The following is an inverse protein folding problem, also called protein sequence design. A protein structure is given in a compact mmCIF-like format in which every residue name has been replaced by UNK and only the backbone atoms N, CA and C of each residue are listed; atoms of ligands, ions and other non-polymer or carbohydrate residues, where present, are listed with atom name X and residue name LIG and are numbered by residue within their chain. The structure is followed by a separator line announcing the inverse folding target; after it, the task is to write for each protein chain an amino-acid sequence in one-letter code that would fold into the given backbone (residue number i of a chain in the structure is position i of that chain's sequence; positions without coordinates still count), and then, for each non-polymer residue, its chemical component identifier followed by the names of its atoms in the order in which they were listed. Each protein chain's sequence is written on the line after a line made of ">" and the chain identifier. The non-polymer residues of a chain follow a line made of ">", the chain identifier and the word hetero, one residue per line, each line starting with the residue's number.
data_IF_258156260450
#
_entry.id   IF_258156260450
#
_cell.length_a   1.000
_cell.length_b   1.000
_cell.length_c   1.000
_cell.angle_alpha   90.00
_cell.angle_beta   90.00
_cell.angle_gamma   90.00
#
_symmetry.space_group_name_H-M   'P 1'
#
loop_
_entity.id
_entity.type
_entity.pdbx_description
1 polymer ?
#
# COMPACT_ATOMS: atom_id res chain seq x y z
N UNK A 1 13.52 -14.44 34.72
CA UNK A 1 13.01 -12.94 34.36
C UNK A 1 13.99 -12.21 33.61
N UNK A 2 15.16 -13.22 32.82
CA UNK A 2 15.72 -12.41 31.47
C UNK A 2 15.28 -13.13 30.54
N UNK A 3 15.07 -14.69 30.37
CA UNK A 3 14.77 -15.35 29.42
C UNK A 3 12.93 -14.90 28.88
N UNK A 4 12.34 -14.35 28.70
CA UNK A 4 10.66 -13.55 28.64
C UNK A 4 10.91 -13.02 27.97
N UNK A 5 12.07 -11.82 28.29
CA UNK A 5 12.54 -10.60 27.02
C UNK A 5 13.05 -10.43 25.96
N UNK A 6 13.98 -11.75 26.16
CA UNK A 6 14.40 -11.92 24.63
C UNK A 6 13.11 -12.59 23.88
N UNK A 7 12.29 -13.18 24.25
CA UNK A 7 11.58 -14.47 23.41
C UNK A 7 10.21 -13.31 23.04
N UNK A 8 9.85 -12.29 23.34
CA UNK A 8 9.52 -10.91 23.11
C UNK A 8 9.78 -10.09 22.11
N UNK A 9 10.99 -9.38 21.87
CA UNK A 9 11.57 -8.79 20.90
C UNK A 9 11.87 -9.56 19.79
N UNK A 10 12.22 -11.35 20.01
CA UNK A 10 12.37 -12.09 18.43
C UNK A 10 10.88 -12.14 17.52
N UNK A 11 10.15 -12.23 18.44
CA UNK A 11 8.79 -12.29 18.12
C UNK A 11 8.24 -11.28 17.63
N UNK A 12 8.50 -10.16 17.94
CA UNK A 12 7.96 -9.00 17.50
C UNK A 12 8.53 -8.39 16.07
N UNK A 13 10.03 -8.32 16.25
CA UNK A 13 10.83 -8.60 14.98
C UNK A 13 10.42 -9.58 13.61
N UNK A 14 10.11 -10.46 14.09
CA UNK A 14 9.18 -11.85 13.11
C UNK A 14 8.19 -11.68 12.87
N UNK A 15 7.31 -10.84 13.73
CA UNK A 15 5.93 -10.37 13.89
C UNK A 15 5.32 -9.25 12.48
N UNK A 16 6.65 -8.31 12.35
CA UNK A 16 6.85 -7.19 11.58
C UNK A 16 6.76 -7.83 10.02
N UNK A 17 7.86 -8.64 9.88
CA UNK A 17 8.37 -9.90 8.95
C UNK A 17 7.23 -10.30 8.21
N UNK A 18 6.23 -10.61 8.86
CA UNK A 18 5.63 -12.24 8.30
C UNK A 18 4.03 -10.87 7.75
N UNK A 19 4.07 -9.71 7.83
CA UNK A 19 3.01 -8.60 7.44
C UNK A 19 3.09 -8.72 5.69
N UNK A 20 4.34 -8.72 5.56
CA UNK A 20 4.94 -8.99 3.92
C UNK A 20 4.48 -9.72 2.82
N UNK A 21 4.70 -11.03 4.11
CA UNK A 21 4.40 -12.27 2.90
C UNK A 21 3.18 -12.79 3.50
N UNK A 22 2.09 -13.15 2.89
CA UNK A 22 1.00 -13.66 3.32
C UNK A 22 1.32 -15.28 3.69
N UNK A 23 0.95 -15.75 4.64
CA UNK A 23 1.09 -17.26 4.63
C UNK A 23 1.92 -18.24 4.21
N UNK A 24 3.49 -18.20 4.17
CA UNK A 24 3.98 -18.96 3.28
C UNK A 24 5.22 -19.30 4.00
N UNK A 25 5.57 -19.05 5.09
CA UNK A 25 6.78 -19.82 5.74
C UNK A 25 6.45 -20.14 6.97
N UNK A 26 7.51 -21.75 7.16
CA UNK A 26 7.25 -22.21 8.07
C UNK A 26 8.47 -22.15 8.40
N UNK A 27 8.68 -22.31 10.17
CA UNK A 27 9.76 -22.34 11.08
C UNK A 27 9.67 -23.63 12.04
N UNK A 28 10.73 -24.65 11.22
CA UNK A 28 10.65 -25.71 11.96
C UNK A 28 12.16 -25.43 13.31
N UNK A 29 11.37 -25.47 14.68
CA UNK A 29 12.54 -26.03 15.66
C UNK A 29 13.10 -27.15 15.90
N UNK A 30 14.64 -27.11 15.64
CA UNK A 30 15.54 -28.45 15.80
C UNK A 30 16.77 -27.83 16.65
N UNK A 31 16.94 -28.54 18.14
CA UNK A 31 17.58 -28.14 18.91
C UNK A 31 18.69 -29.14 18.75
N UNK A 32 19.88 -28.23 18.58
CA UNK A 32 21.09 -28.60 18.22
C UNK A 32 22.16 -29.06 19.16
N UNK A 33 22.94 -30.30 20.21
CA UNK A 33 23.93 -30.22 20.65
C UNK A 33 25.30 -29.56 20.69
N UNK A 34 25.40 -29.33 19.49
CA UNK A 34 27.24 -29.56 18.90
C UNK A 34 27.21 -27.56 18.93
N UNK A 35 26.57 -26.86 18.97
CA UNK A 35 26.68 -25.30 18.81
C UNK A 35 26.16 -24.85 19.34
N UNK A 36 26.33 -23.85 20.80
CA UNK A 36 25.95 -22.91 21.63
C UNK A 36 25.39 -21.94 20.69
N UNK A 37 24.11 -22.14 19.89
CA UNK A 37 23.49 -21.42 19.09
C UNK A 37 22.21 -22.09 18.43
N UNK A 38 21.33 -21.12 18.03
CA UNK A 38 19.87 -21.56 17.88
C UNK A 38 20.59 -21.79 15.92
N UNK A 39 19.68 -22.93 15.12
CA UNK A 39 19.61 -23.16 13.89
C UNK A 39 17.92 -22.63 13.30
N UNK A 40 18.31 -21.92 12.66
CA UNK A 40 16.79 -21.74 11.83
C UNK A 40 16.75 -22.27 10.30
N UNK A 41 15.93 -22.75 10.06
CA UNK A 41 15.71 -23.61 8.90
C UNK A 41 14.35 -22.68 8.21
N UNK A 42 14.54 -22.02 7.08
CA UNK A 42 13.52 -21.40 6.24
C UNK A 42 13.30 -22.25 4.57
N UNK A 43 11.81 -22.67 4.91
CA UNK A 43 11.74 -23.60 3.49
C UNK A 43 10.91 -22.58 2.98
N UNK A 44 10.91 -22.43 1.53
CA UNK A 44 10.01 -21.69 0.47
C UNK A 44 9.09 -22.99 0.01
N UNK A 45 7.72 -22.73 -0.56
CA UNK A 45 7.22 -23.70 -0.67
C UNK A 45 7.43 -23.45 -2.71
N UNK A 46 7.61 -22.07 -3.00
CA UNK A 46 8.01 -22.42 -4.54
C UNK A 46 9.57 -21.79 -4.74
N UNK A 47 10.41 -21.59 -5.81
CA UNK A 47 11.33 -21.58 -5.93
C UNK A 47 10.95 -19.70 -7.03
N UNK A 48 11.50 -19.35 -6.25
CA UNK A 48 11.30 -17.54 -6.60
C UNK A 48 12.97 -17.41 -6.36
N UNK A 49 13.92 -16.84 -7.37
CA UNK A 49 15.26 -16.33 -6.73
C UNK A 49 15.47 -14.99 -6.40
N UNK A 50 14.32 -14.23 -6.31
CA UNK A 50 14.36 -13.24 -5.42
C UNK A 50 14.36 -13.10 -4.04
N UNK A 51 13.97 -14.18 -3.28
CA UNK A 51 13.75 -14.41 -2.25
C UNK A 51 14.87 -14.73 -1.33
N UNK A 52 16.14 -15.40 -1.61
CA UNK A 52 17.35 -15.74 -1.38
C UNK A 52 18.01 -14.33 -0.87
N UNK A 53 17.95 -13.43 -1.70
CA UNK A 53 17.92 -11.93 -1.20
C UNK A 53 18.01 -11.28 0.35
N UNK A 54 16.72 -11.57 0.35
CA UNK A 54 16.01 -11.67 1.84
C UNK A 54 15.98 -12.20 2.60
N UNK A 55 16.44 -13.78 2.56
CA UNK A 55 16.76 -14.68 3.67
C UNK A 55 18.35 -14.34 4.29
N UNK A 56 19.38 -13.74 2.97
CA UNK A 56 20.62 -13.75 3.10
C UNK A 56 20.83 -12.16 4.01
N UNK A 57 19.73 -11.01 3.95
CA UNK A 57 20.04 -10.22 4.66
C UNK A 57 19.35 -10.38 6.12
N UNK A 58 18.50 -10.78 6.07
CA UNK A 58 17.82 -11.31 8.04
C UNK A 58 18.74 -11.91 8.24
N UNK A 59 19.46 -12.68 8.16
CA UNK A 59 20.76 -13.75 8.45
C UNK A 59 21.69 -12.90 8.67
N UNK A 60 22.23 -12.03 7.59
CA UNK A 60 23.47 -11.08 8.61
C UNK A 60 23.06 -9.97 9.54
N UNK A 61 22.09 -9.57 9.68
CA UNK A 61 21.21 -8.77 10.64
C UNK A 61 21.61 -9.42 12.23
N UNK A 62 21.50 -10.89 12.21
CA UNK A 62 21.30 -11.52 13.33
C UNK A 62 22.29 -12.36 13.65
N UNK A 63 23.52 -12.24 12.65
CA UNK A 63 25.01 -12.47 12.60
C UNK A 63 25.57 -11.66 13.20
N UNK A 64 25.66 -10.36 12.84
CA UNK A 64 26.22 -9.00 13.20
C UNK A 64 26.70 -8.42 14.57
N UNK A 65 25.58 -8.32 15.50
CA UNK A 65 25.88 -8.13 16.50
C UNK A 65 26.18 -9.10 17.56
N UNK A 66 27.29 -8.35 17.75
CA UNK A 66 28.34 -8.95 19.20
C UNK A 66 27.68 -9.05 20.55
N UNK A 67 27.27 -9.72 21.94
CA UNK A 67 26.89 -9.55 23.03
C UNK A 67 26.77 -8.54 23.77
N UNK A 68 27.49 -7.67 23.33
CA UNK A 68 27.74 -6.28 24.77
C UNK A 68 28.41 -5.34 24.19
N UNK A 69 27.14 -4.43 23.63
CA UNK A 69 27.23 -3.23 23.53
C UNK A 69 26.00 -2.50 23.21
N UNK A 70 25.32 -2.15 24.13
CA UNK A 70 24.45 -1.31 24.77
C UNK A 70 24.85 -0.27 25.97
N UNK A 71 25.76 0.16 25.00
CA UNK A 71 25.81 1.74 25.67
C UNK A 71 25.26 3.04 25.85
N UNK A 72 24.70 3.58 27.32
CA UNK A 72 23.27 4.32 26.96
C UNK A 72 23.83 5.66 26.40
N UNK A 73 23.83 6.14 25.08
CA UNK A 73 23.13 7.25 24.84
C UNK A 73 21.31 7.51 25.23
N UNK A 74 21.30 8.84 26.02
CA UNK A 74 20.51 9.35 26.38
C UNK A 74 19.83 10.17 25.27
N UNK A 75 19.09 9.14 24.03
CA UNK A 75 18.44 10.01 22.82
C UNK A 75 17.18 9.63 23.93
N UNK A 76 17.04 11.06 24.08
CA UNK A 76 15.42 11.97 24.64
C UNK A 76 14.00 10.91 24.64
N UNK A 77 13.44 10.25 25.47
CA UNK A 77 12.26 9.12 25.24
C UNK A 77 11.47 10.85 24.73
N UNK A 78 11.50 11.12 23.63
CA UNK A 78 10.25 11.95 22.77
C UNK A 78 10.09 11.08 21.41
N UNK A 79 8.61 10.56 21.55
CA UNK A 79 8.58 9.98 20.09
C UNK A 79 8.12 8.42 19.68
N UNK A 80 8.49 7.62 20.99
CA UNK A 80 7.94 6.53 20.57
C UNK A 80 6.19 6.53 20.68
N UNK A 81 5.35 7.39 20.08
CA UNK A 81 4.30 7.12 19.94
C UNK A 81 3.57 6.56 18.59
N UNK A 82 2.99 6.19 18.18
CA UNK A 82 2.21 5.89 17.16
C UNK A 82 2.74 6.22 15.99
N UNK A 83 3.17 5.01 15.04
CA UNK A 83 3.61 4.91 13.94
C UNK A 83 2.04 5.85 13.59
N UNK A 84 1.67 7.24 12.87
CA UNK A 84 0.45 7.63 12.80
C UNK A 84 0.02 6.93 11.52
N UNK A 85 -0.72 5.97 11.17
CA UNK A 85 -0.97 5.42 9.93
C UNK A 85 -1.70 7.02 9.00
N UNK A 86 -0.44 7.06 7.89
CA UNK A 86 -0.70 8.01 6.90
C UNK A 86 -1.71 7.92 6.34
N UNK A 87 -2.58 6.72 5.77
CA UNK A 87 -3.38 6.08 5.42
C UNK A 87 -4.53 6.68 5.51
N UNK A 88 -4.91 6.61 7.01
CA UNK A 88 -6.51 6.60 7.59
C UNK A 88 -6.87 8.08 7.23
N UNK A 89 -5.44 9.35 7.09
CA UNK A 89 -5.86 10.24 7.00
C UNK A 89 -5.87 11.25 5.50
N UNK A 90 -5.95 9.99 4.42
CA UNK A 90 -6.23 10.00 3.41
C UNK A 90 -7.85 9.63 3.05
N UNK A 91 -8.45 10.60 2.09
CA UNK A 91 -9.77 10.40 1.91
C UNK A 91 -9.72 10.38 -0.14
N UNK A 92 -10.45 9.76 -0.17
CA UNK A 92 -10.45 9.55 -1.75
C UNK A 92 -12.15 9.68 -1.73
N UNK A 93 -12.76 10.61 -3.15
CA UNK A 93 -13.67 11.05 -3.37
C UNK A 93 -13.94 11.18 -4.54
N UNK A 94 -15.12 10.61 -5.42
CA UNK A 94 -15.63 10.30 -6.66
C UNK A 94 -16.62 10.91 -6.86
N UNK A 95 -16.36 11.93 -8.38
CA UNK A 95 -17.93 12.63 -8.88
C UNK A 95 -17.97 12.25 -9.79
N UNK A 96 -19.27 12.30 -11.07
CA UNK A 96 -19.40 12.53 -12.52
C UNK A 96 -20.40 13.33 -12.54
N UNK A 97 -19.58 14.09 -13.99
CA UNK A 97 -19.76 15.25 -14.42
C UNK A 97 -21.78 15.30 -14.83
N UNK A 98 -22.22 14.38 -14.35
CA UNK A 98 -24.01 14.60 -14.40
C UNK A 98 -24.47 14.50 -13.32
N UNK A 99 -25.02 15.19 -12.55
CA UNK A 99 -26.01 15.33 -11.15
C UNK A 99 -27.39 15.53 -11.57
N UNK A 100 -27.43 15.73 -13.24
CA UNK A 100 -28.61 15.58 -13.58
C UNK A 100 -29.23 15.78 -15.15
N UNK A 101 -27.78 15.29 -15.83
CA UNK A 101 -28.23 14.89 -17.43
C UNK A 101 -27.47 13.85 -17.60
N UNK A 102 -27.85 12.56 -17.76
CA UNK A 102 -27.30 11.22 -18.50
C UNK A 102 -25.97 11.45 -18.87
N UNK A 103 -25.02 10.37 -18.29
CA UNK A 103 -23.71 9.87 -18.65
C UNK A 103 -23.78 9.76 -20.10
N UNK A 104 -22.84 10.39 -20.75
CA UNK A 104 -22.72 10.17 -22.53
C UNK A 104 -21.65 9.02 -22.23
N UNK A 105 -21.67 8.25 -23.14
CA UNK A 105 -20.42 6.94 -23.48
C UNK A 105 -19.32 8.15 -23.81
N UNK A 106 -18.04 7.96 -23.25
CA UNK A 106 -17.51 7.27 -22.58
C UNK A 106 -17.79 8.11 -20.70
N UNK A 107 -18.22 6.84 -20.05
CA UNK A 107 -18.19 7.56 -18.54
C UNK A 107 -17.21 8.44 -18.13
N UNK A 108 -17.04 9.14 -17.97
CA UNK A 108 -16.05 10.26 -16.97
C UNK A 108 -15.93 10.62 -15.92
N UNK A 109 -14.95 10.43 -15.01
CA UNK A 109 -15.33 10.44 -13.38
C UNK A 109 -14.18 11.66 -13.28
N UNK A 110 -14.43 12.45 -11.99
CA UNK A 110 -13.76 13.00 -11.47
C UNK A 110 -13.24 12.79 -9.64
N UNK A 111 -11.82 12.93 -9.77
CA UNK A 111 -11.63 12.23 -8.54
C UNK A 111 -10.40 13.07 -8.14
N UNK A 112 -10.71 13.05 -6.72
CA UNK A 112 -9.95 14.10 -5.81
C UNK A 112 -9.43 12.91 -4.47
N UNK A 113 -8.20 13.11 -4.01
CA UNK A 113 -7.53 12.48 -3.19
C UNK A 113 -6.90 13.57 -2.08
N UNK A 114 -7.74 13.86 -1.08
CA UNK A 114 -7.73 14.45 0.25
C UNK A 114 -6.71 14.48 1.24
N UNK A 115 -5.38 14.77 1.57
CA UNK A 115 -4.89 14.67 3.05
C UNK A 115 -5.52 15.57 3.99
N UNK A 116 -6.13 15.00 4.92
CA UNK A 116 -6.55 15.33 6.21
C UNK A 116 -5.85 15.68 7.12
N UNK A 117 -4.42 15.68 6.94
CA UNK A 117 -3.54 15.34 8.01
C UNK A 117 -2.97 17.35 8.00
N UNK A 118 -3.34 18.06 9.44
CA UNK A 118 -2.55 19.35 9.43
C UNK A 118 -1.25 19.49 9.71
N UNK A 119 -0.70 20.60 8.29
CA UNK A 119 0.72 20.85 8.39
C UNK A 119 1.56 19.85 8.13
N UNK A 120 1.16 19.26 7.48
CA UNK A 120 1.74 18.10 6.96
C UNK A 120 1.91 17.60 5.49
N UNK A 121 2.94 17.59 4.84
CA UNK A 121 2.56 17.65 3.33
C UNK A 121 2.64 15.81 3.25
N UNK A 122 2.30 14.94 2.50
CA UNK A 122 2.09 13.24 2.32
C UNK A 122 2.64 13.47 0.70
N UNK A 123 3.36 12.44 0.55
CA UNK A 123 3.42 11.66 -0.72
C UNK A 123 3.91 10.21 -1.14
N UNK A 124 3.03 10.37 -2.13
CA UNK A 124 1.98 8.57 -2.43
C UNK A 124 2.59 8.47 -3.93
N UNK A 125 2.80 7.50 -3.44
CA UNK A 125 3.00 6.33 -5.03
C UNK A 125 1.90 6.30 -5.68
N UNK A 126 1.99 6.71 -6.91
CA UNK A 126 0.47 6.76 -7.62
C UNK A 126 0.15 5.79 -8.09
N UNK A 127 0.90 4.41 -8.38
CA UNK A 127 0.72 3.00 -8.45
C UNK A 127 -0.23 2.62 -8.63
N UNK A 128 -1.40 1.82 -8.90
CA UNK A 128 -2.52 1.11 -8.97
C UNK A 128 -3.50 1.84 -7.90
N UNK A 129 -3.23 3.37 -7.70
CA UNK A 129 -4.64 4.37 -7.31
C UNK A 129 -5.45 5.27 -8.59
N UNK A 130 -6.13 6.08 -8.09
CA UNK A 130 -7.27 6.44 -9.20
C UNK A 130 -6.22 7.82 -9.52
N UNK A 131 -5.41 7.82 -9.13
CA UNK A 131 -4.10 8.88 -9.56
C UNK A 131 -3.43 8.43 -10.66
N UNK A 132 -2.92 7.07 -10.83
CA UNK A 132 -2.42 6.43 -11.80
C UNK A 132 -3.01 6.76 -13.46
N UNK A 133 -1.93 7.24 -14.48
CA UNK A 133 -2.08 7.18 -15.87
C UNK A 133 -2.83 6.29 -16.28
N UNK A 134 -2.77 4.90 -15.65
CA UNK A 134 -4.15 3.63 -16.48
C UNK A 134 -4.95 3.27 -15.57
N UNK A 135 -4.74 3.63 -14.50
CA UNK A 135 -6.23 3.80 -13.69
C UNK A 135 -7.33 3.10 -14.05
N UNK A 136 -7.94 3.17 -15.10
CA UNK A 136 -8.99 3.29 -16.09
C UNK A 136 -9.11 1.64 -16.35
N UNK A 137 -7.83 0.62 -16.29
CA UNK A 137 -7.86 -0.32 -16.44
C UNK A 137 -7.51 -1.29 -15.39
N UNK A 138 -6.93 -0.60 -14.12
CA UNK A 138 -6.12 -1.74 -13.28
C UNK A 138 -7.30 -2.39 -12.29
N UNK A 139 -8.48 -2.08 -12.44
CA UNK A 139 -9.81 -2.26 -11.42
C UNK A 139 -9.60 -1.70 -10.21
N UNK A 140 -9.42 -0.74 -10.46
CA UNK A 140 -9.71 0.44 -9.01
C UNK A 140 -11.39 0.84 -9.08
N UNK A 141 -12.04 1.29 -10.09
CA UNK A 141 -13.19 1.03 -10.34
C UNK A 141 -14.12 0.14 -10.48
N UNK A 142 -14.62 0.02 -9.45
CA UNK A 142 -16.12 -0.92 -9.41
C UNK A 142 -17.35 -0.49 -10.28
N UNK A 143 -17.96 -1.39 -11.37
CA UNK A 143 -19.06 -0.91 -11.55
C UNK A 143 -20.22 -1.75 -11.29
N UNK A 144 -21.34 -1.51 -10.51
CA UNK A 144 -22.66 -2.18 -10.49
C UNK A 144 -23.67 -1.94 -10.48
N UNK A 145 -24.71 -2.72 -11.35
CA UNK A 145 -25.57 -2.85 -11.73
C UNK A 145 -26.60 -2.12 -10.21
N UNK A 146 -27.46 -0.61 -10.20
CA UNK A 146 -28.05 -0.15 -9.05
C UNK A 146 -28.99 -0.98 -8.51
N UNK A 147 -30.14 -1.23 -9.38
CA UNK A 147 -31.10 -2.46 -9.00
C UNK A 147 -30.78 -4.19 -8.87
N UNK A 148 -30.05 -4.86 -9.08
CA UNK A 148 -29.30 -5.91 -8.85
C UNK A 148 -28.51 -5.96 -8.42
N UNK A 149 -27.49 -5.01 -7.93
CA UNK A 149 -26.55 -5.65 -7.45
C UNK A 149 -25.29 -6.26 -8.26
N UNK A 150 -25.54 -6.40 -9.06
CA UNK A 150 -24.47 -7.02 -10.29
C UNK A 150 -23.17 -6.32 -10.78
N UNK A 151 -22.51 -7.06 -10.79
CA UNK A 151 -21.17 -6.61 -11.47
C UNK A 151 -20.98 -6.29 -12.50
N UNK A 152 -20.67 -5.52 -12.75
CA UNK A 152 -20.12 -5.01 -14.69
C UNK A 152 -18.79 -6.13 -14.58
N UNK A 153 -18.73 -6.76 -15.62
CA UNK A 153 -17.33 -7.33 -15.89
C UNK A 153 -16.58 -6.23 -16.73
N UNK A 154 -15.30 -6.06 -16.45
CA UNK A 154 -14.73 -4.69 -16.97
C UNK A 154 -13.29 -5.61 -17.16
N UNK A 155 -12.21 -4.99 -17.91
CA UNK A 155 -11.62 -5.63 -18.44
C UNK A 155 -10.47 -5.59 -17.58
N UNK A 156 -9.33 -6.09 -16.79
CA UNK A 156 -8.46 -5.32 -15.62
C UNK A 156 -7.40 -5.95 -16.52
N UNK A 157 -6.19 -5.29 -16.39
CA UNK A 157 -4.78 -5.36 -16.83
C UNK A 157 -3.90 -5.60 -15.81
N UNK A 158 -3.08 -6.33 -15.81
CA UNK A 158 -1.73 -6.40 -14.88
C UNK A 158 -1.04 -5.84 -15.27
N UNK A 159 -0.38 -4.90 -14.76
CA UNK A 159 1.06 -3.68 -14.97
C UNK A 159 1.95 -4.11 -14.33
N UNK A 160 3.23 -4.86 -14.78
CA UNK A 160 4.78 -4.52 -14.27
C UNK A 160 5.02 -3.65 -14.28
N UNK A 161 5.85 -3.27 -13.31
CA UNK A 161 6.53 -1.87 -13.33
C UNK A 161 7.97 -2.15 -13.05
N UNK A 162 8.55 -1.05 -13.40
CA UNK A 162 10.43 -0.81 -13.02
C UNK A 162 10.25 -0.70 -11.81
N UNK A 163 11.19 -1.29 -11.31
CA UNK A 163 11.47 -0.81 -9.86
C UNK A 163 12.90 -0.42 -9.21
N UNK A 164 13.53 0.64 -8.74
CA UNK A 164 12.61 1.25 -7.42
C UNK A 164 12.03 1.98 -8.71
N UNK A 165 10.43 2.46 -8.15
CA UNK A 165 10.32 3.77 -8.81
C UNK A 165 10.77 5.16 -9.24
N UNK A 166 9.83 5.63 -9.75
CA UNK A 166 11.08 6.92 -10.06
C UNK A 166 10.14 8.30 -9.63
N UNK A 167 10.62 9.34 -9.63
CA UNK A 167 10.03 10.42 -8.90
C UNK A 167 8.95 10.90 -9.64
N UNK A 168 8.71 10.63 -10.84
CA UNK A 168 7.69 10.98 -11.55
C UNK A 168 6.48 10.49 -11.18
N UNK A 169 6.74 9.26 -10.28
CA UNK A 169 5.84 8.15 -10.16
C UNK A 169 4.74 8.64 -8.54
N UNK A 170 5.50 9.32 -7.91
CA UNK A 170 5.45 10.05 -7.15
C UNK A 170 4.38 11.08 -6.98
N UNK A 171 3.38 11.68 -6.32
CA UNK A 171 3.02 12.93 -6.36
C UNK A 171 2.89 13.38 -4.74
N UNK A 172 2.65 14.54 -4.49
CA UNK A 172 3.07 15.02 -3.38
C UNK A 172 1.08 15.61 -3.26
N UNK A 173 0.52 15.73 -1.80
CA UNK A 173 -0.18 16.33 -1.37
C UNK A 173 -0.17 17.02 -0.38
N UNK A 174 -0.21 18.51 -0.74
CA UNK A 174 0.36 19.31 0.53
C UNK A 174 -0.44 19.51 1.92
N UNK A 175 -0.58 19.87 3.48
CA UNK A 175 -1.61 19.62 4.27
C UNK A 175 -2.70 19.97 4.12
N UNK A 176 -3.69 19.54 4.06
CA UNK A 176 -5.16 19.50 4.11
C UNK A 176 -5.63 19.88 2.79
N UNK A 177 -4.38 19.71 1.98
CA UNK A 177 -4.63 19.83 0.17
C UNK A 177 -5.31 18.58 -0.46
N UNK A 178 -6.11 18.98 -1.66
CA UNK A 178 -5.96 17.30 -2.61
C UNK A 178 -5.62 17.30 -3.75
N UNK A 179 -5.90 16.51 -4.18
CA UNK A 179 -5.14 16.26 -5.85
C UNK A 179 -6.18 15.35 -6.46
N UNK A 180 -6.41 16.33 -7.24
CA UNK A 180 -7.71 15.73 -8.59
C UNK A 180 -7.06 15.62 -9.71
N UNK A 181 -7.94 14.49 -10.22
CA UNK A 181 -7.33 13.55 -11.03
C UNK A 181 -8.86 13.51 -12.30
N UNK A 182 -9.20 13.60 -13.77
CA UNK A 182 -10.33 12.76 -13.99
C UNK A 182 -9.59 11.72 -14.84
N UNK A 183 -10.61 10.72 -14.76
CA UNK A 183 -10.44 8.89 -15.43
C UNK A 183 -11.70 8.97 -16.56
N UNK A 184 -11.22 8.57 -17.74
CA UNK A 184 -12.10 8.00 -18.65
C UNK A 184 -12.33 6.74 -18.38
N UNK A 185 -13.64 5.77 -17.98
CA UNK A 185 -13.57 4.47 -17.80
C UNK A 185 -13.32 3.94 -19.53
N UNK A 186 -12.93 2.49 -19.30
CA UNK A 186 -12.89 2.02 -20.52
C UNK A 186 -14.09 1.88 -21.26
N UNK A 187 -14.97 1.41 -22.34
CA UNK A 187 -15.75 0.76 -22.46
C UNK A 187 -16.17 -0.33 -21.68
N UNK A 188 -17.26 -0.55 -21.81
CA UNK A 188 -18.09 -1.88 -20.85
C UNK A 188 -19.35 -2.23 -21.23
N UNK A 189 -19.53 -3.45 -21.37
CA UNK A 189 -20.98 -3.77 -21.90
C UNK A 189 -21.94 -3.52 -20.77
N UNK A 190 -22.40 -2.48 -21.00
CA UNK A 190 -23.61 -1.79 -20.28
C UNK A 190 -24.71 -1.75 -21.11
N UNK A 191 -26.43 -1.79 -20.31
CA UNK A 191 -27.42 -1.92 -20.70
C UNK A 191 -28.08 -0.51 -20.65
N UNK A 192 -28.83 0.14 -21.92
CA UNK A 192 -28.79 1.24 -22.24
C UNK A 192 -30.54 1.33 -21.11
N UNK A 193 -30.35 2.91 -20.55
CA UNK A 193 -31.46 3.03 -19.57
C UNK A 193 -31.19 2.77 -18.46
N UNK A 194 -30.35 1.42 -18.29
CA UNK A 194 -29.78 1.00 -16.95
C UNK A 194 -29.37 2.16 -16.10
N UNK A 195 -29.56 2.24 -14.41
CA UNK A 195 -28.54 3.05 -13.75
C UNK A 195 -27.66 1.73 -12.79
N UNK A 196 -26.18 2.39 -12.53
CA UNK A 196 -25.12 1.49 -12.07
C UNK A 196 -24.50 2.65 -11.40
N UNK A 197 -23.60 2.10 -9.93
CA UNK A 197 -23.22 2.59 -8.80
C UNK A 197 -21.70 2.52 -9.08
N UNK A 198 -20.84 3.04 -9.03
CA UNK A 198 -19.63 3.31 -9.67
C UNK A 198 -19.04 3.60 -8.34
N UNK A 199 -17.79 2.93 -7.75
CA UNK A 199 -16.95 2.87 -6.84
C UNK A 199 -15.38 2.86 -6.62
N UNK A 200 -14.69 3.85 -6.25
CA UNK A 200 -13.16 3.87 -6.45
C UNK A 200 -12.81 2.68 -4.99
N UNK A 201 -11.89 1.32 -5.22
CA UNK A 201 -10.93 0.62 -3.99
C UNK A 201 -9.97 0.03 -4.85
N UNK A 202 -9.03 -0.07 -3.77
CA UNK A 202 -7.61 -0.42 -3.89
C UNK A 202 -6.70 -0.62 -2.72
N UNK A 203 -5.06 -0.39 -2.76
CA UNK A 203 -4.28 -0.57 -1.52
C UNK A 203 -3.54 1.12 -1.82
N UNK A 204 -3.14 1.74 -1.17
CA UNK A 204 -1.88 2.83 -1.17
C UNK A 204 -0.72 1.72 -0.95
N UNK A 205 -0.02 1.61 -1.47
CA UNK A 205 1.25 0.73 -2.16
C UNK A 205 2.37 1.46 -0.89
N UNK A 206 2.41 2.72 -0.99
CA UNK A 206 3.70 3.53 -0.24
C UNK A 206 2.83 5.05 -0.21
N UNK A 207 2.71 5.22 1.20
CA UNK A 207 2.85 7.00 1.57
C UNK A 207 3.78 7.05 2.82
N UNK A 208 4.17 8.08 2.17
CA UNK A 208 5.74 9.03 3.21
C UNK A 208 4.95 10.10 3.44
N UNK A 209 5.67 10.55 4.91
CA UNK A 209 5.52 11.82 5.16
C UNK A 209 6.64 12.98 4.65
N UNK A 210 5.83 14.30 4.35
CA UNK A 210 6.90 14.74 3.57
C UNK A 210 6.45 14.93 2.32
N UNK A 211 7.12 16.31 1.70
CA UNK A 211 6.77 16.86 0.39
C UNK A 211 7.90 15.37 -0.62
N UNK A 212 7.83 15.61 -1.89
CA UNK A 212 8.33 14.64 -2.65
C UNK A 212 9.67 14.95 -2.78
N UNK A 213 10.54 15.67 -2.21
CA UNK A 213 11.41 16.32 -2.04
C UNK A 213 12.33 15.11 -0.68
N UNK A 214 11.40 15.08 0.35
CA UNK A 214 12.25 14.41 1.23
C UNK A 214 11.81 12.91 1.43
N UNK A 215 11.21 12.35 0.35
CA UNK A 215 11.53 10.74 0.03
C UNK A 215 13.29 10.53 -0.93
N UNK A 216 14.00 9.90 0.22
CA UNK A 216 15.15 9.86 -0.21
C UNK A 216 15.17 8.07 -1.39
N UNK A 217 16.03 8.60 -1.83
CA UNK A 217 16.45 7.29 -3.29
C UNK A 217 16.01 5.95 -2.29
N UNK A 218 16.78 5.84 -0.72
CA UNK A 218 17.00 4.55 0.07
C UNK A 218 15.32 4.10 0.38
N UNK A 219 14.64 5.05 0.81
CA UNK A 219 13.17 4.88 0.76
C UNK A 219 12.41 4.46 -0.31
N UNK A 220 12.59 4.93 -1.07
CA UNK A 220 11.81 4.93 -2.89
C UNK A 220 12.58 2.89 -2.80
N UNK A 221 13.72 3.21 -2.84
CA UNK A 221 13.61 1.77 -3.19
C UNK A 221 13.39 0.27 -2.41
N UNK A 222 13.54 0.29 -1.21
CA UNK A 222 12.74 -0.36 0.05
C UNK A 222 11.70 0.01 0.35
N UNK A 223 11.06 0.96 0.11
CA UNK A 223 9.90 1.18 0.69
C UNK A 223 9.90 1.73 2.36
N UNK A 224 11.00 1.74 2.87
CA UNK A 224 11.43 2.30 3.75
C UNK A 224 10.29 3.48 4.63
N UNK A 225 10.01 3.49 5.52
CA UNK A 225 9.25 4.38 6.54
C UNK A 225 7.71 4.52 5.50
N UNK A 226 7.29 4.06 4.34
CA UNK A 226 6.16 3.84 3.78
C UNK A 226 5.14 3.90 4.66
N UNK A 227 4.64 3.87 4.43
CA UNK A 227 2.55 3.52 5.22
C UNK A 227 1.96 2.64 3.90
N UNK A 228 1.60 1.62 4.55
CA UNK A 228 0.16 0.63 3.47
C UNK A 228 -1.02 1.21 4.23
N UNK A 229 -2.15 0.90 3.18
CA UNK A 229 -3.52 1.19 3.37
C UNK A 229 -4.30 0.48 2.55
N UNK A 230 -5.81 0.90 3.12
CA UNK A 230 -6.42 0.62 1.86
C UNK A 230 -7.26 1.68 1.72
N UNK A 231 -7.97 1.82 0.29
CA UNK A 231 -8.37 3.03 0.46
C UNK A 231 -10.09 2.76 -0.26
N UNK A 232 -11.02 3.34 0.01
CA UNK A 232 -12.42 2.79 -0.13
C UNK A 232 -13.35 4.73 -0.45
N UNK A 233 -13.48 4.95 -1.85
CA UNK A 233 -14.62 6.22 -2.24
C UNK A 233 -15.98 6.23 -1.50
N UNK A 234 -16.51 7.30 -1.87
CA UNK A 234 -18.05 7.28 -1.95
C UNK A 234 -18.65 7.00 -2.82
N UNK A 235 -19.85 6.20 -3.45
CA UNK A 235 -20.67 5.89 -4.71
C UNK A 235 -21.01 6.63 -5.02
N UNK A 236 -21.06 6.82 -6.39
CA UNK A 236 -21.87 7.50 -7.37
C UNK A 236 -22.83 6.81 -8.18
N UNK A 237 -24.01 7.45 -9.05
CA UNK A 237 -24.49 6.92 -9.88
C UNK A 237 -24.73 7.76 -11.18
N UNK A 238 -24.35 6.84 -11.78
CA UNK A 238 -24.04 7.10 -13.33
C UNK A 238 -25.77 6.54 -14.44
N UNK A 239 -26.46 7.37 -15.51
CA UNK A 239 -27.53 6.08 -15.96
C UNK A 239 -26.80 6.21 -17.55
N UNK A 240 -27.12 4.96 -17.81
CA UNK A 240 -26.29 4.71 -19.43
C UNK A 240 -27.45 5.32 -20.22
N UNK A 241 -26.93 5.69 -21.54
CA UNK A 241 -27.80 6.10 -22.35
C UNK A 241 -27.35 5.26 -23.71
#
# INVERSE_FOLDING_TARGET
>A
MRHTTHLILASEILLQTSAIVGHMISFTYVPSPELLGYKYTITSLYPFPQLNYWIYEISRVALALPPQAIVNKPHTLQSKRTMDNLTSNLSVTIGTASTTEAATDPIQLSVAIRNNIPNQAITLLKWNTPLDPQANVLGIFEVREAESGKLVPSLIVKISRKLPPTQDDLVEIPANGVKETQVTLKPMSLDHGAQYKISAKGRWQAVWAGGVDDVTADQLAEFSCASLGDFESNTVLALFK
#
